data_IF_531949208851
#
_entry.id   IF_531949208851
#
_cell.length_a   1.000
_cell.length_b   1.000
_cell.length_c   1.000
_cell.angle_alpha   90.00
_cell.angle_beta   90.00
_cell.angle_gamma   90.00
#
_symmetry.space_group_name_H-M   'P 1'
#
loop_
_entity.id
_entity.type
_entity.pdbx_description
1 polymer ?
#
# COMPACT_ATOMS: atom_id res chain seq x y z
N UNK A 1 -7.51 -11.75 -1.88
CA UNK A 1 -7.14 -10.85 -3.07
C UNK A 1 -5.83 -10.77 -3.42
N UNK A 2 -5.69 -9.95 -4.07
CA UNK A 2 -4.34 -8.75 -4.75
C UNK A 2 -5.22 -7.66 -4.91
N UNK A 3 -4.13 -6.25 -5.05
CA UNK A 3 -4.57 -5.33 -5.86
C UNK A 3 -3.52 -3.70 -4.77
N UNK A 4 -3.61 -2.77 -5.93
CA UNK A 4 -2.41 -2.22 -5.55
C UNK A 4 -2.94 -1.41 -4.24
N UNK A 5 -1.80 -0.41 -3.69
CA UNK A 5 -1.65 0.38 -2.30
C UNK A 5 -2.60 1.80 -2.46
N UNK A 6 -3.50 1.78 -3.70
CA UNK A 6 -4.26 2.90 -3.69
C UNK A 6 -5.56 3.12 -2.61
N UNK A 7 -5.81 4.13 -1.87
CA UNK A 7 -6.30 4.04 -0.79
C UNK A 7 -7.90 3.88 -0.99
N UNK A 8 -8.83 4.27 -2.27
CA UNK A 8 -10.18 3.36 -2.20
C UNK A 8 -10.07 2.00 -2.64
N UNK A 9 -8.69 1.27 -3.11
CA UNK A 9 -8.92 0.05 -3.13
C UNK A 9 -8.09 -0.69 -2.34
N UNK A 10 -7.45 0.03 -1.47
CA UNK A 10 -7.07 -0.84 -0.01
C UNK A 10 -8.67 -1.18 0.78
N UNK A 11 -8.85 -0.15 0.73
CA UNK A 11 -10.47 -0.58 1.69
C UNK A 11 -11.48 -1.55 1.03
N UNK A 12 -11.54 -1.18 -0.53
CA UNK A 12 -12.43 -2.05 -1.13
C UNK A 12 -12.04 -3.65 -1.22
N UNK A 13 -10.63 -3.92 -0.71
CA UNK A 13 -9.90 -5.12 -0.94
C UNK A 13 -9.92 -5.69 0.54
N UNK A 14 -9.77 -4.67 1.66
CA UNK A 14 -10.16 -5.55 2.64
C UNK A 14 -11.56 -5.47 3.58
N UNK A 15 -12.53 -5.01 2.63
CA UNK A 15 -13.89 -5.53 2.71
C UNK A 15 -13.96 -6.31 2.11
N UNK A 16 -13.68 -6.87 1.21
CA UNK A 16 -14.08 -8.12 -0.20
C UNK A 16 -14.70 -9.66 0.31
N UNK A 17 -14.58 -9.60 1.64
CA UNK A 17 -14.90 -11.06 2.44
C UNK A 17 -13.88 -11.74 1.97
N UNK A 18 -12.72 -11.39 1.16
CA UNK A 18 -11.32 -12.14 1.32
C UNK A 18 -10.65 -12.80 2.75
N UNK A 19 -10.25 -13.61 2.80
CA UNK A 19 -9.41 -14.13 4.09
C UNK A 19 -8.01 -12.96 3.81
N UNK A 20 -7.15 -12.99 3.23
CA UNK A 20 -5.89 -12.10 3.55
C UNK A 20 -6.54 -11.00 2.09
N UNK A 21 -5.80 -9.71 2.15
CA UNK A 21 -5.65 -8.92 1.46
C UNK A 21 -4.00 -9.00 1.11
N UNK A 22 -3.89 -8.86 -0.33
CA UNK A 22 -2.16 -8.88 -0.58
C UNK A 22 -1.98 -7.31 -1.15
N UNK A 23 -1.90 -6.69 -0.38
CA UNK A 23 -1.44 -5.07 -0.94
C UNK A 23 -0.08 -5.05 -1.69
N UNK A 24 -0.25 -4.93 -2.83
CA UNK A 24 0.95 -5.07 -3.47
C UNK A 24 1.46 -3.36 -4.28
N UNK A 25 3.07 -3.22 -3.87
CA UNK A 25 4.02 -2.51 -4.17
C UNK A 25 4.92 -2.81 -5.40
N UNK A 26 4.30 -3.68 -6.42
CA UNK A 26 5.03 -4.52 -7.45
C UNK A 26 4.55 -4.51 -8.53
N UNK A 27 4.30 -5.56 -9.24
CA UNK A 27 3.96 -5.86 -10.82
C UNK A 27 2.35 -5.20 -10.51
N UNK A 28 1.49 -4.38 -9.69
CA UNK A 28 0.08 -4.11 -9.58
C UNK A 28 0.44 -2.15 -9.60
N UNK A 29 1.65 -1.88 -9.17
CA UNK A 29 2.07 -0.49 -8.85
C UNK A 29 2.97 -0.06 -9.88
N UNK A 30 2.62 1.03 -10.65
CA UNK A 30 3.42 2.09 -11.27
C UNK A 30 4.57 2.41 -9.92
N UNK A 31 6.17 2.09 -10.04
CA UNK A 31 6.70 2.81 -8.42
C UNK A 31 6.96 3.61 -8.50
N UNK A 32 6.20 4.66 -8.77
CA UNK A 32 6.93 7.10 -8.44
C UNK A 32 6.88 6.85 -7.41
N UNK A 33 7.58 7.84 -6.54
CA UNK A 33 7.80 8.04 -5.25
C UNK A 33 6.47 8.40 -5.06
N UNK A 34 5.64 8.96 -5.72
CA UNK A 34 4.30 9.29 -4.74
C UNK A 34 3.17 8.56 -4.90
N UNK A 35 3.18 7.52 -5.65
CA UNK A 35 2.33 6.25 -5.22
C UNK A 35 3.06 5.12 -4.45
N UNK A 36 4.43 4.90 -3.79
CA UNK A 36 4.57 4.57 -2.95
C UNK A 36 5.17 5.00 -1.72
N UNK A 37 5.36 5.74 -1.29
CA UNK A 37 4.92 7.05 -0.33
C UNK A 37 3.69 7.34 0.16
N UNK A 38 2.54 7.11 -0.97
CA UNK A 38 1.40 7.08 -0.38
C UNK A 38 0.60 5.53 -0.26
N UNK A 39 1.10 4.95 -0.70
CA UNK A 39 1.40 3.78 -0.53
C UNK A 39 1.35 3.44 1.02
N UNK A 40 2.26 3.44 1.43
CA UNK A 40 2.42 3.24 2.78
C UNK A 40 2.23 4.33 3.83
N UNK A 41 1.56 5.43 3.72
CA UNK A 41 0.80 5.93 4.45
C UNK A 41 -0.69 5.57 3.93
N UNK A 42 -0.99 4.77 3.59
CA UNK A 42 -2.72 4.36 3.16
C UNK A 42 -2.76 3.15 4.09
N UNK A 43 -1.22 2.32 3.89
CA UNK A 43 -1.44 1.01 4.83
C UNK A 43 -1.55 1.29 6.22
N UNK A 44 -0.77 2.10 6.48
CA UNK A 44 -0.32 2.71 8.36
C UNK A 44 -2.06 2.98 8.60
N UNK A 45 -2.35 3.87 7.99
CA UNK A 45 -4.06 4.39 7.97
C UNK A 45 -4.75 3.23 8.24
N UNK A 46 -4.61 1.86 6.94
CA UNK A 46 -5.22 0.99 7.20
C UNK A 46 -5.13 -0.15 8.43
N UNK A 47 -3.90 -0.17 8.71
CA UNK A 47 -3.52 -0.78 10.49
C UNK A 47 -4.01 -0.47 11.40
N UNK A 48 -4.39 1.42 11.32
CA UNK A 48 -4.62 2.18 12.78
C UNK A 48 -6.56 1.97 12.27
N UNK A 49 -6.88 2.00 11.64
CA UNK A 49 -7.97 1.08 11.71
C UNK A 49 -9.02 2.79 10.98
N UNK A 50 -7.93 3.70 10.31
CA UNK A 50 -8.44 5.11 10.15
C UNK A 50 -8.44 5.36 9.00
N UNK A 51 -8.38 4.51 8.18
CA UNK A 51 -7.91 5.18 6.71
C UNK A 51 -9.92 5.25 5.74
N UNK A 52 -10.03 5.70 5.48
CA UNK A 52 -11.09 6.71 4.75
C UNK A 52 -10.96 7.23 3.30
N UNK A 53 -11.95 6.77 2.47
CA UNK A 53 -11.91 7.77 1.45
C UNK A 53 -12.95 8.33 0.99
N UNK A 54 -13.36 9.38 0.11
CA UNK A 54 -14.75 10.18 0.04
C UNK A 54 -14.31 10.20 -1.45
N UNK A 55 -15.35 9.53 -2.63
CA UNK A 55 -15.67 9.83 -3.48
C UNK A 55 -16.41 11.10 -3.64
N UNK A 56 -15.96 11.84 -4.17
CA UNK A 56 -16.46 13.25 -3.66
C UNK A 56 -18.00 13.03 -5.18
N UNK A 57 -17.39 12.64 -6.34
CA UNK A 57 -18.40 12.60 -7.71
C UNK A 57 -19.06 11.71 -7.19
N UNK A 58 -19.15 10.74 -6.11
CA UNK A 58 -20.89 10.01 -5.75
C UNK A 58 -21.19 10.03 -4.69
N UNK A 59 -20.69 11.54 -3.93
CA UNK A 59 -21.24 11.55 -2.72
C UNK A 59 -21.21 10.60 -2.25
N UNK A 60 -19.73 9.70 -2.17
CA UNK A 60 -19.61 8.30 -0.89
C UNK A 60 -18.68 8.30 -0.23
N UNK A 61 -18.91 7.96 1.46
CA UNK A 61 -17.92 7.91 1.90
C UNK A 61 -17.29 6.02 1.95
N UNK A 62 -15.91 5.31 1.64
CA UNK A 62 -15.28 4.42 1.89
C UNK A 62 -14.66 4.61 3.33
N UNK A 63 -15.13 3.09 4.07
CA UNK A 63 -14.31 3.13 5.51
C UNK A 63 -14.23 1.33 5.61
N UNK A 64 -13.33 0.99 6.43
CA UNK A 64 -13.22 -0.05 6.82
C UNK A 64 -14.46 -0.71 7.88
N UNK A 65 -15.05 -1.80 7.34
CA UNK A 65 -15.93 -2.97 8.03
C UNK A 65 -14.96 -3.03 9.52
N UNK A 66 -15.74 -4.12 10.63
CA UNK A 66 -15.43 -4.16 11.87
C UNK A 66 -14.51 -5.29 11.63
N UNK A 67 -14.98 -6.41 10.64
CA UNK A 67 -14.56 -7.43 10.19
C UNK A 67 -13.76 -7.40 8.82
N UNK A 68 -12.05 -7.20 8.75
CA UNK A 68 -11.91 -7.61 7.33
C UNK A 68 -10.91 -8.38 7.19
N UNK A 69 -10.74 -8.58 6.03
CA UNK A 69 -9.35 -9.39 5.37
C UNK A 69 -7.66 -9.14 6.44
N UNK A 70 -6.89 -9.79 6.60
CA UNK A 70 -5.56 -9.64 6.75
C UNK A 70 -4.74 -8.96 5.90
N UNK A 71 -4.13 -8.17 6.45
CA UNK A 71 -3.09 -7.58 5.36
C UNK A 71 -2.07 -8.34 5.37
N UNK A 72 -1.34 -8.43 3.80
CA UNK A 72 0.12 -9.18 3.63
C UNK A 72 0.44 -8.08 2.75
N UNK A 73 1.71 -7.51 2.72
CA UNK A 73 2.64 -6.66 1.86
C UNK A 73 3.11 -7.70 0.52
N UNK A 74 3.34 -6.84 -0.17
CA UNK A 74 4.36 -7.48 -1.26
C UNK A 74 4.99 -6.31 -1.90
N UNK A 75 6.47 -6.39 -1.19
CA UNK A 75 7.40 -5.48 -1.29
C UNK A 75 7.84 -5.24 -3.09
N UNK A 76 8.97 -4.76 -3.42
CA UNK A 76 9.14 -4.37 -5.03
C UNK A 76 10.50 -5.69 -4.78
N UNK A 77 10.47 -6.53 -6.06
CA UNK A 77 11.30 -7.54 -6.02
C UNK A 77 13.11 -7.08 -5.60
N UNK A 78 13.93 -7.67 -5.62
CA UNK A 78 15.48 -7.06 -5.62
C UNK A 78 16.41 -6.48 -6.67
N UNK A 79 15.80 -6.65 -7.65
CA UNK A 79 15.84 -6.18 -8.95
C UNK A 79 15.61 -4.34 -9.22
N UNK A 80 14.23 -3.88 -8.42
CA UNK A 80 13.89 -2.69 -8.36
C UNK A 80 14.97 -1.90 -7.33
N UNK A 81 15.38 -0.74 -7.90
CA UNK A 81 15.84 0.29 -7.10
C UNK A 81 14.44 1.34 -6.28
N UNK A 82 15.40 2.10 -5.38
CA UNK A 82 14.34 2.90 -4.56
C UNK A 82 15.36 4.30 -5.61
N UNK A 83 14.78 4.95 -6.40
CA UNK A 83 16.25 6.03 -7.45
C UNK A 83 15.77 7.47 -5.88
N UNK A 84 15.01 7.24 -5.28
CA UNK A 84 14.88 8.79 -4.57
C UNK A 84 15.60 9.16 -3.26
N UNK A 85 16.27 7.80 -2.86
CA UNK A 85 17.09 7.09 -1.44
C UNK A 85 18.66 6.65 -2.09
N UNK A 86 19.37 8.23 -1.44
CA UNK A 86 20.71 7.48 -2.22
C UNK A 86 21.03 7.22 -0.38
N UNK A 87 22.20 6.00 -0.54
CA UNK A 87 23.04 5.71 0.18
C UNK A 87 24.51 5.95 -0.18
N UNK A 88 25.30 6.36 0.37
CA UNK A 88 26.81 6.55 -0.62
C UNK A 88 26.71 7.17 -1.94
N UNK A 89 25.72 7.60 -2.30
CA UNK A 89 25.32 7.97 -3.73
C UNK A 89 24.79 7.24 -4.25
N UNK A 90 24.55 5.89 -4.49
CA UNK A 90 23.94 4.72 -4.70
C UNK A 90 22.13 4.59 -4.46
N UNK A 91 21.45 4.27 -5.61
CA UNK A 91 20.25 4.01 -5.17
C UNK A 91 19.75 2.72 -4.17
N UNK A 92 19.45 3.11 -3.23
CA UNK A 92 18.42 2.21 -2.32
C UNK A 92 18.00 1.07 -3.17
N UNK A 93 18.29 -0.24 -2.09
CA UNK A 93 17.79 -1.57 -2.72
C UNK A 93 15.84 -1.41 -2.49
N UNK A 94 14.79 -1.23 -3.57
CA UNK A 94 13.43 -1.40 -3.10
C UNK A 94 12.41 -1.95 -2.55
N UNK A 95 12.97 -3.44 -2.58
CA UNK A 95 12.53 -4.16 -1.48
C UNK A 95 12.97 -3.94 -0.12
N UNK A 96 13.85 -3.47 0.09
CA UNK A 96 14.70 -3.11 1.31
C UNK A 96 13.43 -1.35 2.07
N UNK A 97 13.35 -0.68 1.15
CA UNK A 97 12.84 0.54 1.33
C UNK A 97 10.66 0.00 1.81
N UNK A 98 10.68 -0.68 0.80
CA UNK A 98 8.96 -1.12 0.92
C UNK A 98 8.71 -1.93 2.00
N UNK A 99 9.50 -2.80 2.67
CA UNK A 99 9.76 -3.88 3.78
C UNK A 99 10.06 -2.67 5.53
N UNK A 100 10.87 -2.28 5.08
CA UNK A 100 11.38 -1.25 6.21
C UNK A 100 10.11 0.06 6.39
N UNK A 101 9.93 0.45 5.66
CA UNK A 101 8.70 1.33 6.20
C UNK A 101 7.61 0.90 6.25
N UNK A 102 7.19 -0.43 5.88
CA UNK A 102 5.23 -1.07 6.24
C UNK A 102 6.23 -1.88 7.70
N UNK A 103 7.02 -2.28 7.91
CA UNK A 103 7.28 -2.98 9.04
C UNK A 103 7.78 -1.84 10.39
N UNK A 104 8.18 -0.79 10.41
CA UNK A 104 8.58 0.21 10.93
C UNK A 104 7.41 1.18 11.38
#
# INVERSE_FOLDING_TARGET
ITGPVERKMIINALNSGAKVFMADFEDALSPSWENLMKGHVNLKDAVDGSITFHDKSRTRVYKLNDQTAKLFVRPRGWHLPEAHILIDGEPATGCLVDFGLYFF
#
